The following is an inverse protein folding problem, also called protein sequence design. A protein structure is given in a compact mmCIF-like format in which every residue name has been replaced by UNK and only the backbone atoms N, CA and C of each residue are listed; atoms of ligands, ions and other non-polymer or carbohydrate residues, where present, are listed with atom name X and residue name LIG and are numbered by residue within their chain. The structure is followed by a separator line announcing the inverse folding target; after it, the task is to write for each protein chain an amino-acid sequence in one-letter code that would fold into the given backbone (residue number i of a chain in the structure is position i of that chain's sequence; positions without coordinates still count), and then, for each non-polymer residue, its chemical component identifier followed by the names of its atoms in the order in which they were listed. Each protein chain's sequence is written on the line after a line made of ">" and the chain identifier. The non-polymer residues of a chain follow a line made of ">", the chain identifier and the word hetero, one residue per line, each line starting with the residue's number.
data_IF_219517328230
#
_entry.id   IF_219517328230
#
_cell.length_a   1.000
_cell.length_b   1.000
_cell.length_c   1.000
_cell.angle_alpha   90.00
_cell.angle_beta   90.00
_cell.angle_gamma   90.00
#
_symmetry.space_group_name_H-M   'P 1'
#
loop_
_entity.id
_entity.type
_entity.pdbx_description
1 polymer ?
#
# COMPACT_ATOMS: atom_id res chain seq x y z
N UNK A 1 0.15 1.40 34.58
CA UNK A 1 -0.82 0.96 33.39
C UNK A 1 -1.96 0.94 34.11
N UNK A 2 -2.43 2.10 34.88
CA UNK A 2 -3.52 2.67 35.66
C UNK A 2 -4.89 3.30 35.22
N UNK A 3 -5.10 2.78 34.11
CA UNK A 3 -6.37 3.71 33.27
C UNK A 3 -7.44 2.64 32.60
N UNK A 4 -7.86 1.72 33.74
CA UNK A 4 -8.94 0.98 33.22
C UNK A 4 -10.03 0.88 34.45
N UNK A 5 -10.37 2.13 34.78
CA UNK A 5 -11.42 2.01 35.56
C UNK A 5 -12.92 1.37 34.79
N UNK A 6 -13.63 1.19 35.27
CA UNK A 6 -14.83 0.25 34.79
C UNK A 6 -16.17 0.72 34.23
N UNK A 7 -15.60 1.67 33.58
CA UNK A 7 -16.56 2.29 32.45
C UNK A 7 -15.46 2.88 31.19
N UNK A 8 -16.50 2.61 30.21
CA UNK A 8 -15.27 2.46 28.94
C UNK A 8 -14.83 3.63 29.02
N UNK A 9 -13.71 3.85 27.69
CA UNK A 9 -12.85 4.56 27.66
C UNK A 9 -13.33 5.86 27.57
N UNK A 10 -12.81 6.89 28.81
CA UNK A 10 -12.59 7.84 29.16
C UNK A 10 -12.67 8.69 27.72
N UNK A 11 -13.92 9.78 27.16
CA UNK A 11 -13.87 10.25 26.03
C UNK A 11 -13.43 12.11 26.57
N UNK A 12 -12.15 12.43 26.34
CA UNK A 12 -11.49 13.06 26.40
C UNK A 12 -11.57 14.33 25.06
N UNK A 13 -12.28 15.86 25.83
CA UNK A 13 -12.05 16.64 24.74
C UNK A 13 -11.28 16.92 24.34
N UNK A 14 -10.89 17.45 22.67
CA UNK A 14 -9.58 17.42 21.78
C UNK A 14 -8.54 19.01 22.87
N UNK A 15 -9.03 19.80 23.38
CA UNK A 15 -8.67 20.56 24.42
C UNK A 15 -7.82 20.52 25.12
N UNK A 16 -7.96 19.25 25.82
CA UNK A 16 -7.45 18.17 27.29
C UNK A 16 -6.57 17.57 26.64
N UNK A 17 -6.37 17.37 25.33
CA UNK A 17 -5.23 16.38 24.93
C UNK A 17 -4.35 16.98 24.26
N UNK A 18 -4.37 17.96 23.21
CA UNK A 18 -3.78 18.47 22.02
C UNK A 18 -3.81 19.91 22.35
N UNK A 19 -2.24 20.68 22.78
CA UNK A 19 -1.91 22.22 22.80
C UNK A 19 -1.66 22.68 21.04
N UNK A 20 -1.75 24.25 21.01
CA UNK A 20 -1.13 24.85 19.92
C UNK A 20 0.25 24.75 19.83
N UNK A 21 1.06 24.92 18.47
CA UNK A 21 2.22 24.33 18.62
C UNK A 21 3.05 22.78 18.86
N UNK A 22 1.69 22.27 19.36
CA UNK A 22 2.59 20.56 19.83
C UNK A 22 2.91 19.86 18.49
N UNK A 23 4.18 19.81 18.46
CA UNK A 23 4.69 18.96 17.19
C UNK A 23 4.58 17.40 17.77
N UNK A 24 3.79 16.89 16.68
CA UNK A 24 2.97 15.32 16.88
C UNK A 24 3.82 15.18 14.93
N UNK A 25 3.50 13.87 15.17
CA UNK A 25 4.41 13.29 14.15
C UNK A 25 2.69 12.48 13.34
N UNK A 26 2.58 12.56 11.71
CA UNK A 26 1.15 12.13 11.35
C UNK A 26 1.99 11.61 10.03
N UNK A 27 0.44 10.58 9.83
CA UNK A 27 0.65 10.29 8.56
C UNK A 27 -0.66 10.40 7.97
N UNK A 28 -0.60 10.89 6.34
CA UNK A 28 -1.27 11.07 5.34
C UNK A 28 -2.67 9.89 5.04
N UNK A 29 -3.82 10.01 5.52
CA UNK A 29 -4.79 8.99 5.50
C UNK A 29 -5.39 9.31 3.98
N UNK A 30 -5.68 9.91 3.53
CA UNK A 30 -6.96 10.91 2.48
C UNK A 30 -5.83 12.16 1.83
N UNK A 31 -5.75 11.99 0.42
CA UNK A 31 -5.34 12.90 -0.09
C UNK A 31 -6.20 14.29 0.03
N UNK A 32 -5.95 15.46 -0.01
CA UNK A 32 -6.56 16.61 -0.18
C UNK A 32 -7.79 16.51 -1.28
N UNK A 33 -8.84 16.76 -0.97
CA UNK A 33 -10.26 16.98 -2.12
C UNK A 33 -10.99 17.95 -2.22
N UNK A 34 -10.87 18.80 -2.79
CA UNK A 34 -11.44 20.38 -3.44
C UNK A 34 -10.54 21.65 -2.78
N UNK A 35 -11.48 21.78 -1.76
CA UNK A 35 -11.19 22.46 -0.37
C UNK A 35 -11.16 22.06 1.05
N UNK A 36 -11.10 20.68 0.96
CA UNK A 36 -10.66 19.76 2.23
C UNK A 36 -9.29 19.52 1.94
N UNK A 37 -8.77 19.84 3.52
CA UNK A 37 -7.73 19.12 3.41
C UNK A 37 -6.96 17.74 3.68
N UNK A 38 -6.24 17.66 3.61
CA UNK A 38 -5.99 15.87 3.71
C UNK A 38 -6.23 16.13 5.06
N UNK A 39 -6.65 14.42 5.33
CA UNK A 39 -7.13 13.35 6.37
C UNK A 39 -5.89 12.95 6.90
N UNK A 40 -5.54 13.55 8.27
CA UNK A 40 -4.41 13.09 9.30
C UNK A 40 -4.84 11.97 10.19
N UNK A 41 -3.77 11.29 10.56
CA UNK A 41 -3.80 9.98 11.70
C UNK A 41 -2.27 10.23 12.48
N UNK A 42 -2.18 10.22 14.18
CA UNK A 42 -0.81 9.74 14.50
C UNK A 42 -0.73 8.27 14.50
N UNK A 43 -1.98 7.03 14.41
CA UNK A 43 -1.52 6.13 14.44
C UNK A 43 -0.77 5.71 12.74
N UNK A 44 0.39 5.35 13.25
CA UNK A 44 1.18 4.93 11.80
C UNK A 44 1.53 3.77 11.59
N UNK A 45 0.56 3.74 9.97
CA UNK A 45 0.60 2.08 9.62
C UNK A 45 1.66 2.17 8.41
N UNK A 46 2.89 0.72 8.35
CA UNK A 46 3.88 0.65 7.21
C UNK A 46 3.31 -0.27 6.54
N UNK A 47 2.93 -0.08 5.18
CA UNK A 47 2.76 -1.34 4.31
C UNK A 47 4.13 -2.29 3.89
N UNK A 48 4.09 -3.44 4.48
CA UNK A 48 5.44 -4.35 3.90
C UNK A 48 4.38 -5.12 2.93
N UNK A 49 4.88 -5.88 2.15
CA UNK A 49 4.56 -6.86 0.98
C UNK A 49 3.60 -8.18 1.50
N UNK A 50 3.73 -8.72 2.46
CA UNK A 50 3.01 -9.34 3.23
C UNK A 50 2.39 -9.19 4.08
N UNK A 51 2.36 -7.70 5.02
CA UNK A 51 2.09 -7.63 6.20
C UNK A 51 2.08 -6.24 6.35
N UNK A 52 1.21 -5.71 7.21
CA UNK A 52 1.18 -4.56 7.74
C UNK A 52 1.57 -4.26 8.99
N UNK A 53 2.80 -3.47 8.84
CA UNK A 53 3.18 -2.99 10.84
C UNK A 53 1.96 -1.58 11.34
N UNK A 54 2.05 -1.75 12.34
CA UNK A 54 1.26 -0.77 12.99
C UNK A 54 1.82 -0.03 14.10
N UNK A 55 3.27 0.72 14.27
CA UNK A 55 4.27 0.71 15.36
C UNK A 55 3.83 1.11 16.66
N UNK A 56 2.80 1.71 16.30
CA UNK A 56 2.28 2.37 17.71
C UNK A 56 0.48 2.11 18.18
N UNK A 57 -0.12 1.08 17.63
CA UNK A 57 -1.15 0.56 17.94
C UNK A 57 -0.93 -0.99 18.62
N UNK A 58 -1.13 -1.19 19.97
CA UNK A 58 -0.60 -2.44 20.08
C UNK A 58 -1.68 -3.62 20.21
N UNK A 59 -2.86 -3.13 20.03
CA UNK A 59 -3.93 -3.75 19.93
C UNK A 59 -4.38 -4.24 17.94
N UNK A 60 -4.27 -3.44 17.27
CA UNK A 60 -4.11 -3.12 15.97
C UNK A 60 -3.70 -4.37 15.07
N UNK A 61 -3.73 -5.68 15.55
CA UNK A 61 -3.25 -6.70 14.27
C UNK A 61 -4.43 -7.44 13.98
N UNK A 62 -4.33 -8.25 12.83
CA UNK A 62 -5.18 -9.42 12.44
C UNK A 62 -4.65 -10.08 11.24
N UNK A 63 -6.04 -10.88 10.79
CA UNK A 63 -5.50 -11.04 9.55
C UNK A 63 -6.62 -10.31 8.18
N UNK A 64 -6.19 -10.39 6.96
CA UNK A 64 -6.85 -9.41 5.66
C UNK A 64 -8.29 -10.66 6.09
N UNK A 65 -9.55 -9.53 5.92
CA UNK A 65 -10.54 -10.00 6.28
C UNK A 65 -11.14 -10.33 4.86
N UNK A 66 -10.43 -10.37 3.48
CA UNK A 66 -10.37 -11.23 2.18
C UNK A 66 -10.20 -12.19 2.16
N UNK A 67 -9.14 -13.03 3.13
CA UNK A 67 -8.94 -14.26 3.49
C UNK A 67 -10.38 -15.13 4.72
N UNK A 68 -11.12 -15.40 4.21
CA UNK A 68 -12.29 -16.04 4.21
C UNK A 68 -12.62 -17.74 5.22
N UNK A 69 -10.95 -18.65 4.54
CA UNK A 69 -10.86 -20.22 4.39
C UNK A 69 -10.59 -20.08 6.18
N UNK A 70 -11.26 -21.03 6.88
CA UNK A 70 -11.04 -20.90 8.34
C UNK A 70 -9.40 -21.55 8.99
N UNK A 71 -9.59 -22.38 7.68
CA UNK A 71 -7.85 -23.43 8.00
C UNK A 71 -6.62 -22.62 7.75
N UNK A 72 -6.86 -21.64 6.58
CA UNK A 72 -5.80 -20.99 6.45
C UNK A 72 -5.41 -19.83 7.19
N UNK A 73 -6.84 -18.62 8.15
CA UNK A 73 -6.84 -18.11 8.94
C UNK A 73 -5.65 -18.90 10.52
N UNK A 74 -6.08 -19.88 10.43
CA UNK A 74 -5.70 -21.00 11.30
C UNK A 74 -4.20 -21.16 11.10
N UNK A 75 -3.88 -21.57 9.98
CA UNK A 75 -2.56 -21.48 9.73
C UNK A 75 -1.39 -20.36 10.05
N UNK A 76 -2.29 -19.33 9.39
CA UNK A 76 -2.08 -17.61 9.24
C UNK A 76 -1.51 -17.24 11.33
N UNK A 77 -2.16 -18.07 11.99
CA UNK A 77 -2.49 -17.69 13.28
C UNK A 77 -1.65 -17.94 13.78
N UNK A 78 -1.30 -19.22 14.18
CA UNK A 78 -0.10 -20.19 14.15
C UNK A 78 1.28 -19.31 13.98
N UNK A 79 1.19 -19.37 12.51
CA UNK A 79 2.88 -18.48 12.50
C UNK A 79 3.19 -17.23 12.82
N UNK A 80 1.92 -16.11 13.32
CA UNK A 80 2.04 -15.12 13.97
C UNK A 80 2.61 -15.54 15.08
N UNK A 81 1.61 -16.20 16.06
CA UNK A 81 2.34 -16.54 17.24
C UNK A 81 3.50 -16.95 17.60
N UNK A 82 4.80 -17.77 16.62
CA UNK A 82 5.75 -17.74 16.65
C UNK A 82 6.70 -16.29 16.02
N UNK A 83 6.30 -15.59 15.29
CA UNK A 83 6.56 -14.49 14.75
C UNK A 83 6.88 -13.50 16.10
N UNK A 84 8.22 -12.83 16.74
CA UNK A 84 8.27 -11.97 17.68
C UNK A 84 8.58 -10.48 17.19
N UNK A 85 6.81 -9.86 18.09
CA UNK A 85 6.66 -8.29 17.66
C UNK A 85 6.94 -7.53 18.82
N UNK A 86 7.33 -6.56 19.60
CA UNK A 86 7.34 -5.68 20.28
C UNK A 86 5.92 -5.34 20.33
N UNK A 87 5.46 -5.39 22.04
CA UNK A 87 4.12 -5.41 22.15
C UNK A 87 3.37 -3.96 22.06
N UNK A 88 4.15 -3.11 21.56
CA UNK A 88 3.45 -2.31 21.50
C UNK A 88 2.83 -1.70 19.99
N UNK A 89 3.25 -2.98 19.18
CA UNK A 89 3.07 -2.98 17.64
C UNK A 89 2.05 -4.00 17.83
N UNK A 90 1.28 -3.38 16.53
CA UNK A 90 0.11 -4.46 15.50
C UNK A 90 0.76 -4.84 14.42
N UNK A 91 0.13 -5.99 14.13
CA UNK A 91 0.69 -6.22 12.59
C UNK A 91 -0.67 -7.20 12.16
N UNK A 92 -1.08 -6.72 10.76
CA UNK A 92 -2.21 -7.32 9.81
C UNK A 92 -1.18 -8.11 9.10
N UNK A 93 -1.11 -9.09 8.77
CA UNK A 93 -1.33 -10.12 7.66
C UNK A 93 -2.28 -9.74 6.17
N UNK A 94 -1.42 -9.23 5.59
CA UNK A 94 -1.93 -8.94 3.82
C UNK A 94 -2.61 -10.43 3.29
N UNK A 95 -3.85 -10.15 1.68
CA UNK A 95 -4.35 -11.29 1.42
C UNK A 95 -2.51 -11.44 0.39
N UNK A 96 -1.96 -11.15 0.22
CA UNK A 96 -0.58 -11.34 -0.35
C UNK A 96 -0.01 -12.35 0.11
N UNK A 97 -0.04 -12.41 2.02
CA UNK A 97 0.80 -13.33 2.65
C UNK A 97 -0.08 -14.57 3.36
N UNK A 98 -0.58 -15.05 1.81
CA UNK A 98 -1.39 -15.86 1.71
C UNK A 98 -0.74 -17.08 1.57
N UNK A 99 -0.85 -18.21 2.22
CA UNK A 99 0.82 -19.39 1.97
C UNK A 99 2.08 -18.90 1.78
N UNK A 100 2.22 -17.80 2.25
CA UNK A 100 3.70 -17.58 3.00
C UNK A 100 3.92 -18.68 4.31
N UNK A 101 5.46 -18.34 3.87
CA UNK A 101 6.16 -19.59 5.14
C UNK A 101 6.60 -18.09 6.31
N UNK A 102 6.59 -18.97 7.61
CA UNK A 102 7.36 -18.14 8.35
C UNK A 102 8.56 -17.25 8.13
N UNK A 103 9.17 -17.85 7.53
CA UNK A 103 10.64 -17.01 7.49
C UNK A 103 10.01 -15.61 6.10
N UNK A 104 9.63 -16.41 5.55
CA UNK A 104 9.36 -14.97 4.25
C UNK A 104 8.28 -13.71 5.37
N UNK A 105 7.24 -14.54 5.74
CA UNK A 105 6.42 -13.12 6.73
C UNK A 105 7.47 -12.62 7.67
N UNK A 106 8.08 -13.19 8.34
CA UNK A 106 8.80 -12.41 9.57
C UNK A 106 9.95 -11.78 8.91
N UNK A 107 10.47 -12.02 7.54
CA UNK A 107 11.87 -10.81 6.77
C UNK A 107 11.06 -9.90 6.62
N UNK A 108 9.84 -10.18 6.12
CA UNK A 108 8.79 -8.47 5.38
C UNK A 108 8.27 -7.51 6.84
N UNK A 109 8.13 -8.17 8.04
CA UNK A 109 7.94 -7.55 9.44
C UNK A 109 9.26 -6.81 10.21
N UNK A 110 10.48 -7.83 9.72
CA UNK A 110 11.62 -7.30 10.47
C UNK A 110 11.83 -5.87 9.44
N UNK A 111 11.60 -6.06 8.23
CA UNK A 111 12.01 -5.36 6.97
C UNK A 111 11.25 -3.54 7.54
N UNK A 112 10.07 -3.72 7.68
CA UNK A 112 9.04 -2.25 8.01
C UNK A 112 9.37 -2.26 9.20
N UNK A 113 9.74 -3.11 10.32
CA UNK A 113 10.22 -2.00 12.04
C UNK A 113 11.64 -1.69 12.07
N UNK A 114 12.80 -1.83 11.07
CA UNK A 114 14.30 -1.48 10.34
C UNK A 114 13.63 -0.45 9.91
N UNK A 115 12.36 0.15 8.41
CA UNK A 115 11.60 0.64 8.30
C UNK A 115 11.37 2.06 8.84
N UNK A 116 10.48 1.72 10.29
CA UNK A 116 10.06 2.73 11.87
C UNK A 116 10.70 3.49 12.00
N UNK A 117 12.13 2.35 12.68
CA UNK A 117 13.24 2.96 13.33
C UNK A 117 13.99 4.31 12.53
N UNK A 118 13.85 3.91 10.99
CA UNK A 118 14.99 5.29 10.35
C UNK A 118 13.60 6.34 10.77
N UNK A 119 12.30 6.26 10.39
CA UNK A 119 11.41 7.15 10.35
C UNK A 119 11.28 7.78 11.95
N UNK A 120 11.06 7.40 12.77
CA UNK A 120 11.04 7.78 14.49
C UNK A 120 12.61 8.33 14.34
N UNK A 121 13.89 7.75 13.62
CA UNK A 121 15.10 8.04 14.19
C UNK A 121 15.48 9.55 13.47
N UNK A 122 14.73 9.93 12.06
CA UNK A 122 14.44 10.65 11.21
C UNK A 122 13.30 11.93 12.40
N UNK A 123 12.16 11.16 12.18
CA UNK A 123 11.49 12.51 13.01
C UNK A 123 12.08 12.99 14.35
N UNK A 124 12.57 12.35 15.02
CA UNK A 124 13.06 13.53 15.83
C UNK A 124 14.24 14.15 16.13
N UNK A 125 15.23 14.09 14.58
CA UNK A 125 16.38 15.26 14.39
C UNK A 125 15.77 16.04 13.22
N UNK A 126 14.26 15.88 12.84
CA UNK A 126 14.03 16.81 11.71
C UNK A 126 13.26 17.71 12.49
N UNK A 127 13.36 19.39 12.27
CA UNK A 127 12.62 20.40 12.45
C UNK A 127 11.27 20.55 12.21
N UNK A 128 10.11 20.94 12.41
CA UNK A 128 8.98 20.90 12.28
C UNK A 128 8.75 22.02 11.67
N UNK A 129 7.94 22.60 10.60
CA UNK A 129 6.96 21.07 9.33
C UNK A 129 8.04 20.51 9.09
N UNK A 130 8.31 18.80 8.46
CA UNK A 130 8.96 18.49 7.75
C UNK A 130 8.42 17.12 7.38
N UNK A 131 8.87 16.74 5.84
CA UNK A 131 8.52 15.63 5.12
C UNK A 131 9.87 14.24 6.11
N UNK A 132 9.19 13.61 6.80
CA UNK A 132 9.77 12.50 7.47
C UNK A 132 10.04 11.17 6.33
N UNK A 133 8.81 10.77 5.74
CA UNK A 133 8.75 9.33 5.01
C UNK A 133 8.02 9.91 3.78
N UNK A 134 8.39 9.70 2.78
CA UNK A 134 7.48 9.16 1.59
C UNK A 134 7.33 7.92 1.06
N UNK A 135 5.89 7.54 1.11
CA UNK A 135 5.37 6.14 0.77
C UNK A 135 5.52 6.45 -0.81
N UNK A 136 5.34 7.36 -1.46
CA UNK A 136 4.77 7.59 -2.66
C UNK A 136 5.51 7.68 -4.03
N UNK A 137 6.56 6.53 -3.71
CA UNK A 137 7.35 6.00 -5.11
C UNK A 137 6.39 5.19 -5.77
N UNK A 138 6.10 5.42 -6.80
CA UNK A 138 4.95 4.51 -7.61
C UNK A 138 5.62 3.49 -7.81
N UNK A 139 6.96 3.10 -8.05
CA UNK A 139 7.62 2.05 -8.48
C UNK A 139 7.75 0.64 -7.13
N UNK A 140 7.74 1.71 -6.04
CA UNK A 140 8.18 1.04 -4.38
C UNK A 140 6.55 0.16 -4.78
N UNK A 141 5.60 0.99 -5.02
CA UNK A 141 4.28 0.70 -4.57
C UNK A 141 3.65 -0.37 -5.69
N UNK A 142 3.86 -0.34 -6.81
CA UNK A 142 4.13 -1.63 -7.84
C UNK A 142 4.91 -2.60 -7.47
N UNK A 143 5.65 -2.31 -7.78
CA UNK A 143 6.99 -3.84 -6.75
C UNK A 143 5.93 -4.35 -5.60
N UNK A 144 5.87 -3.64 -4.65
CA UNK A 144 4.67 -4.37 -3.56
C UNK A 144 3.51 -4.55 -4.04
N UNK A 145 3.07 -4.48 -4.57
CA UNK A 145 1.42 -4.20 -4.49
C UNK A 145 0.95 -5.09 -5.44
N UNK A 146 1.75 -5.41 -6.84
CA UNK A 146 1.55 -5.85 -7.36
C UNK A 146 1.84 -7.01 -8.36
N UNK A 147 3.44 -7.25 -8.05
CA UNK A 147 4.55 -7.88 -8.45
C UNK A 147 3.99 -9.54 -7.37
N UNK A 148 4.00 -10.44 -8.13
CA UNK A 148 3.82 -11.80 -7.32
C UNK A 148 4.62 -12.91 -8.24
N UNK A 149 4.44 -14.17 -7.46
CA UNK A 149 4.90 -14.94 -7.87
C UNK A 149 4.90 -15.72 -9.23
N UNK A 150 3.37 -15.10 -10.38
CA UNK A 150 3.20 -15.57 -11.75
C UNK A 150 4.26 -14.61 -12.94
N UNK A 151 4.68 -13.25 -12.18
CA UNK A 151 5.34 -12.07 -12.88
C UNK A 151 6.56 -12.89 -13.45
N UNK A 152 6.75 -12.92 -14.47
CA UNK A 152 7.84 -13.61 -15.31
C UNK A 152 9.26 -12.30 -15.52
N UNK A 153 8.78 -11.20 -15.64
CA UNK A 153 9.62 -9.96 -15.77
C UNK A 153 9.00 -8.84 -15.41
N UNK A 154 9.95 -7.90 -14.88
CA UNK A 154 9.47 -6.29 -14.36
C UNK A 154 10.38 -5.76 -15.68
N UNK A 155 9.70 -5.25 -16.25
CA UNK A 155 10.36 -4.29 -17.77
C UNK A 155 10.70 -2.61 -17.42
N UNK A 156 11.74 -2.53 -17.36
CA UNK A 156 11.85 -1.20 -16.31
C UNK A 156 12.60 -0.23 -17.28
N UNK A 157 11.68 0.87 -18.11
CA UNK A 157 12.69 1.88 -19.13
C UNK A 157 12.72 2.95 -18.34
N UNK A 158 13.88 3.60 -18.51
CA UNK A 158 15.23 4.37 -18.14
C UNK A 158 15.91 3.87 -17.12
N UNK A 159 17.15 4.68 -16.31
CA UNK A 159 18.27 4.17 -15.57
C UNK A 159 18.14 4.21 -14.43
N UNK A 160 17.48 5.38 -13.84
CA UNK A 160 17.26 5.69 -12.56
C UNK A 160 15.79 4.80 -11.74
N UNK A 161 14.87 4.73 -12.96
CA UNK A 161 13.79 3.76 -12.56
C UNK A 161 14.17 2.72 -12.31
N UNK A 162 15.46 2.03 -13.02
CA UNK A 162 15.88 0.45 -12.92
C UNK A 162 16.51 0.33 -11.79
N UNK A 163 17.55 1.27 -11.38
CA UNK A 163 17.57 0.76 -9.86
C UNK A 163 17.26 1.21 -8.96
N UNK A 164 16.16 1.79 -8.79
CA UNK A 164 14.87 1.86 -7.77
C UNK A 164 14.12 0.86 -7.71
N UNK A 165 14.15 0.41 -8.78
CA UNK A 165 13.27 -1.18 -8.92
C UNK A 165 13.96 -2.19 -8.84
N UNK A 166 14.98 -2.28 -8.45
CA UNK A 166 16.13 -3.05 -8.07
C UNK A 166 16.47 -2.99 -6.33
N UNK A 167 16.40 -1.95 -6.18
CA UNK A 167 16.98 -1.69 -4.76
C UNK A 167 15.49 -1.82 -3.28
N UNK A 168 14.30 -1.59 -4.27
CA UNK A 168 13.06 -2.04 -4.03
C UNK A 168 12.90 -3.15 -4.18
N UNK A 169 13.25 -4.15 -4.94
CA UNK A 169 13.14 -5.69 -5.28
C UNK A 169 14.00 -6.39 -4.21
N UNK A 170 15.15 -5.74 -4.40
CA UNK A 170 16.08 -6.42 -2.72
C UNK A 170 15.34 -6.27 -1.50
N UNK A 171 15.01 -4.94 -1.30
CA UNK A 171 14.34 -4.69 0.28
C UNK A 171 13.36 -5.62 0.05
N UNK A 172 12.33 -5.93 -0.48
CA UNK A 172 11.11 -6.88 -0.40
C UNK A 172 11.19 -8.35 -0.47
N UNK A 173 11.99 -8.82 -2.02
CA UNK A 173 12.16 -9.65 -2.04
C UNK A 173 13.52 -10.20 -2.97
N UNK A 174 14.70 -10.71 -2.01
CA UNK A 174 16.21 -10.46 -2.52
C UNK A 174 16.13 -11.23 -3.36
N UNK A 175 15.47 -12.67 -3.52
CA UNK A 175 15.70 -13.61 -4.66
C UNK A 175 15.04 -13.33 -5.89
N UNK A 176 14.46 -12.91 -6.41
CA UNK A 176 13.48 -11.86 -7.64
C UNK A 176 14.03 -11.00 -8.15
N UNK A 177 15.35 -10.39 -7.80
CA UNK A 177 15.56 -8.90 -8.23
C UNK A 177 16.26 -9.38 -9.82
N UNK A 178 16.71 -10.72 -9.95
CA UNK A 178 17.03 -10.94 -11.13
C UNK A 178 15.81 -10.84 -12.52
N UNK A 179 14.54 -10.96 -12.13
CA UNK A 179 13.38 -10.45 -12.79
C UNK A 179 13.31 -9.10 -13.03
N UNK A 180 13.75 -8.19 -12.75
CA UNK A 180 13.69 -6.72 -12.83
C UNK A 180 14.64 -6.62 -14.16
N UNK A 181 14.54 -6.03 -15.45
CA UNK A 181 15.16 -5.78 -16.69
C UNK A 181 14.93 -4.93 -17.28
N UNK A 182 16.08 -3.91 -17.53
CA UNK A 182 15.97 -2.59 -18.14
C UNK A 182 15.96 -2.64 -19.70
N UNK A 183 15.01 -2.09 -19.59
CA UNK A 183 14.48 -1.54 -21.40
C UNK A 183 15.83 -1.06 -22.20
N UNK A 184 15.94 -1.83 -23.18
CA UNK A 184 17.16 -0.72 -24.00
C UNK A 184 16.72 -1.14 -25.64
N UNK A 185 15.36 -0.86 -25.59
CA UNK A 185 14.99 -0.70 -27.59
C UNK A 185 15.10 0.78 -27.52
N UNK A 186 15.30 0.88 -29.09
CA UNK A 186 15.24 2.62 -29.08
C UNK A 186 13.55 2.62 -29.55
N UNK A 187 12.99 2.00 -29.38
CA UNK A 187 11.08 2.23 -29.39
C UNK A 187 10.37 2.41 -28.03
N UNK A 188 9.72 3.50 -27.48
CA UNK A 188 9.14 3.42 -26.16
C UNK A 188 8.70 2.03 -26.19
N UNK A 189 9.03 1.47 -24.63
CA UNK A 189 8.46 0.22 -24.10
C UNK A 189 7.05 0.14 -24.39
N UNK A 190 6.51 1.13 -24.25
CA UNK A 190 4.63 0.93 -24.00
C UNK A 190 4.37 0.63 -25.47
N UNK A 191 5.12 1.60 -26.41
CA UNK A 191 4.65 1.55 -27.79
C UNK A 191 5.11 -0.26 -28.20
N UNK A 192 6.37 -0.36 -27.98
CA UNK A 192 6.95 -2.17 -28.35
C UNK A 192 5.82 -2.90 -27.90
N UNK A 193 5.54 -2.90 -26.71
CA UNK A 193 4.48 -3.70 -25.73
C UNK A 193 2.91 -3.46 -26.53
N UNK A 194 2.82 -2.60 -27.27
CA UNK A 194 1.27 -2.59 -28.03
C UNK A 194 0.17 -1.63 -26.93
N UNK A 195 0.80 -1.22 -26.19
CA UNK A 195 -0.48 -1.52 -25.00
C UNK A 195 -0.76 0.40 -25.33
N UNK A 196 -0.19 1.18 -25.81
CA UNK A 196 -0.24 2.16 -25.74
C UNK A 196 -1.45 3.19 -26.35
N UNK A 197 -2.36 1.98 -27.48
CA UNK A 197 -4.00 2.45 -27.66
C UNK A 197 -4.46 2.14 -26.48
N UNK A 198 -4.26 0.94 -25.93
CA UNK A 198 -5.03 0.93 -24.54
C UNK A 198 -4.99 1.79 -23.41
N UNK A 199 -3.61 2.51 -23.27
CA UNK A 199 -3.51 3.69 -22.47
C UNK A 199 -4.20 4.65 -22.45
N UNK A 200 -4.79 4.92 -24.24
CA UNK A 200 -4.84 5.83 -24.48
C UNK A 200 -6.80 6.11 -24.35
N UNK A 201 -6.90 4.64 -24.42
CA UNK A 201 -8.81 4.59 -24.54
C UNK A 201 -8.47 4.74 -22.70
N UNK A 202 -8.03 5.20 -21.92
CA UNK A 202 -8.88 5.19 -20.67
C UNK A 202 -9.21 6.65 -20.53
N UNK A 203 -9.28 7.78 -21.24
CA UNK A 203 -9.15 9.10 -21.16
C UNK A 203 -10.73 9.34 -21.99
N UNK A 204 -11.04 8.20 -22.61
CA UNK A 204 -12.13 7.82 -23.38
C UNK A 204 -13.43 8.10 -22.46
N UNK A 205 -14.35 8.41 -22.70
CA UNK A 205 -15.83 8.50 -22.10
C UNK A 205 -16.63 7.59 -22.43
N UNK A 206 -16.24 6.89 -24.10
CA UNK A 206 -16.92 5.45 -24.04
C UNK A 206 -15.89 4.80 -24.52
N UNK A 207 -16.30 3.39 -24.33
CA UNK A 207 -15.65 2.29 -24.53
C UNK A 207 -16.40 1.03 -25.85
N UNK A 208 -15.88 0.90 -26.15
CA UNK A 208 -16.27 -0.38 -27.27
C UNK A 208 -15.79 -2.05 -27.06
N UNK A 209 -16.84 -2.09 -26.66
CA UNK A 209 -16.88 -3.80 -26.93
C UNK A 209 -16.69 -4.60 -27.61
N UNK A 210 -16.03 -5.76 -27.14
CA UNK A 210 -16.19 -6.99 -28.29
C UNK A 210 -17.04 -7.37 -29.30
N UNK A 211 -18.06 -7.50 -28.56
CA UNK A 211 -19.42 -7.78 -29.18
C UNK A 211 -20.65 -6.67 -30.12
N UNK A 212 -19.48 -5.42 -29.88
CA UNK A 212 -20.34 -4.52 -30.94
C UNK A 212 -21.04 -3.64 -30.02
N UNK A 213 -21.73 -3.90 -28.85
CA UNK A 213 -21.77 -2.76 -28.03
C UNK A 213 -20.77 -1.41 -27.19
N UNK A 214 -21.29 -0.73 -26.56
CA UNK A 214 -20.38 0.10 -25.89
C UNK A 214 -20.55 0.28 -24.74
N UNK A 215 -19.81 0.64 -23.59
CA UNK A 215 -20.25 1.64 -22.60
C UNK A 215 -20.25 2.90 -22.16
N UNK A 216 -20.94 4.20 -21.80
CA UNK A 216 -20.68 5.22 -21.29
C UNK A 216 -20.53 5.61 -20.24
N UNK A 217 -18.98 6.17 -19.84
CA UNK A 217 -18.93 6.57 -18.33
C UNK A 217 -18.82 8.01 -18.08
N UNK A 218 -19.75 8.34 -17.71
CA UNK A 218 -19.85 9.99 -17.13
C UNK A 218 -19.79 10.46 -15.76
N UNK A 219 -18.47 10.54 -14.98
CA UNK A 219 -18.18 11.27 -13.93
C UNK A 219 -19.04 12.72 -13.66
N UNK A 220 -19.32 12.61 -12.63
CA UNK A 220 -20.31 13.77 -11.85
C UNK A 220 -20.02 14.19 -10.63
N UNK A 221 -20.02 15.34 -9.61
CA UNK A 221 -19.20 15.55 -8.48
C UNK A 221 -19.35 14.96 -7.71
N UNK A 222 -20.80 14.14 -7.01
CA UNK A 222 -21.28 13.32 -5.96
C UNK A 222 -20.80 11.56 -7.01
N UNK A 223 -21.40 11.15 -7.72
CA UNK A 223 -21.29 9.98 -8.49
C UNK A 223 -20.87 9.84 -9.69
N UNK A 224 -20.30 8.40 -10.45
CA UNK A 224 -19.86 8.00 -11.86
C UNK A 224 -21.02 7.37 -12.25
N UNK A 225 -21.95 8.13 -13.57
CA UNK A 225 -22.84 7.06 -14.43
C UNK A 225 -22.23 6.59 -14.64
N UNK A 226 -22.44 5.18 -15.38
CA UNK A 226 -22.13 4.25 -16.26
C UNK A 226 -23.36 3.51 -17.01
N UNK A 227 -23.66 4.29 -18.30
CA UNK A 227 -24.64 3.60 -19.03
C UNK A 227 -23.90 2.34 -20.22
N UNK A 228 -24.89 1.67 -20.47
CA UNK A 228 -24.84 0.18 -21.61
C UNK A 228 -25.47 0.65 -22.46
N UNK A 229 -24.41 0.45 -24.05
CA UNK A 229 -25.58 -0.07 -24.83
C UNK A 229 -25.09 -1.35 -25.68
N UNK A 230 -26.51 -1.96 -26.04
CA UNK A 230 -25.68 -3.22 -26.92
C UNK A 230 -25.36 -3.33 -28.36
N UNK A 231 -25.07 -2.14 -28.67
CA UNK A 231 -25.24 -2.10 -30.76
C UNK A 231 -26.38 -2.42 -31.33
N UNK A 232 -26.23 -1.94 -32.26
CA UNK A 232 -27.31 -2.69 -33.26
C UNK A 232 -26.57 -3.70 -33.94
N UNK A 233 -28.06 -4.74 -33.28
CA UNK A 233 -27.96 -5.67 -34.35
C UNK A 233 -27.53 -5.93 -35.69
N UNK A 234 -26.91 -6.35 -36.26
CA UNK A 234 -26.78 -6.43 -37.53
C UNK A 234 -27.55 -7.83 -37.96
#
# INVERSE_FOLDING_TARGET
>A
NELKTRYGIKRYKIQEVIKPEQIILVQILKDERGQKGAALSTFISLAGKYSVLMPNTPKGGGISRKIINSDDRKKIRNILQEIQIPETMGLIVRTAGLNKTKNEINKDVLNTISEWEKIKSKAVKSIAPSLVYEEGDVIKRAIRDVFNNETKNVIVDGNEGYQKAKEFMKFFMPENVKKIKKYRGKIPLFHEMGIEKSLNRIFESTVKLVSGGYIVINPTEALVSIDINSGQSI
#
